data_IF_831177658558
#
_entry.id   IF_831177658558
#
_cell.length_a   1.000
_cell.length_b   1.000
_cell.length_c   1.000
_cell.angle_alpha   90.00
_cell.angle_beta   90.00
_cell.angle_gamma   90.00
#
_symmetry.space_group_name_H-M   'P 1'
#
loop_
_entity.id
_entity.type
_entity.pdbx_description
1 polymer ?
#
# COMPACT_ATOMS: atom_id res chain seq x y z
N UNK A 1 2.80 -7.94 45.06
CA UNK A 1 3.48 -8.49 43.35
C UNK A 1 2.25 -9.02 42.70
N UNK A 2 2.22 -7.82 41.49
CA UNK A 2 0.77 -8.09 40.69
C UNK A 2 1.48 -9.27 39.77
N UNK A 3 0.62 -10.25 39.90
CA UNK A 3 0.75 -10.92 38.49
C UNK A 3 0.03 -10.51 37.64
N UNK A 4 0.82 -9.61 36.91
CA UNK A 4 0.23 -9.29 35.47
C UNK A 4 -0.69 -10.20 34.59
N UNK A 5 -1.35 -9.80 34.36
CA UNK A 5 -2.57 -9.88 33.86
C UNK A 5 -2.09 -11.22 32.59
N UNK A 6 -3.05 -12.25 31.88
CA UNK A 6 -2.74 -13.29 31.01
C UNK A 6 -2.50 -12.19 29.75
N UNK A 7 -2.88 -10.88 29.65
CA UNK A 7 -2.66 -9.98 28.60
C UNK A 7 -1.53 -9.32 28.68
N UNK A 8 -1.07 -8.59 30.34
CA UNK A 8 -0.02 -8.28 29.93
C UNK A 8 1.05 -9.00 29.48
N UNK A 9 0.86 -10.51 29.97
CA UNK A 9 2.43 -11.54 29.52
C UNK A 9 2.07 -11.61 28.08
N UNK A 10 1.31 -11.57 27.36
CA UNK A 10 1.52 -11.82 26.01
C UNK A 10 1.89 -10.67 25.50
N UNK A 11 1.57 -9.23 25.71
CA UNK A 11 2.30 -7.89 25.43
C UNK A 11 3.68 -8.13 25.22
N UNK A 12 4.13 -8.55 26.30
CA UNK A 12 5.24 -8.24 27.04
C UNK A 12 6.36 -9.46 25.76
N UNK A 13 5.64 -10.61 25.77
CA UNK A 13 5.81 -11.69 24.87
C UNK A 13 6.07 -10.95 23.14
N UNK A 14 5.16 -10.08 23.08
CA UNK A 14 5.41 -9.93 21.56
C UNK A 14 6.52 -8.47 21.48
N UNK A 15 5.98 -7.79 22.54
CA UNK A 15 7.44 -6.94 22.49
C UNK A 15 9.10 -7.45 22.41
N UNK A 16 9.39 -8.60 22.90
CA UNK A 16 10.24 -9.56 23.09
C UNK A 16 10.84 -9.92 21.56
N UNK A 17 9.89 -10.77 20.51
CA UNK A 17 9.70 -11.62 19.68
C UNK A 17 9.94 -10.38 19.02
N UNK A 18 9.38 -9.44 18.64
CA UNK A 18 9.66 -7.88 17.49
C UNK A 18 11.11 -7.60 17.86
N UNK A 19 11.84 -7.81 18.61
CA UNK A 19 13.40 -7.42 19.02
C UNK A 19 14.53 -8.26 18.48
N UNK A 20 13.50 -9.65 18.60
CA UNK A 20 14.49 -10.83 18.37
C UNK A 20 14.62 -11.17 16.52
N UNK A 21 13.38 -10.30 15.95
CA UNK A 21 13.18 -10.91 14.43
C UNK A 21 13.64 -9.54 13.84
N UNK A 22 13.89 -8.38 14.74
CA UNK A 22 14.97 -7.20 14.44
C UNK A 22 16.57 -7.65 14.40
N UNK A 23 16.94 -8.77 15.05
CA UNK A 23 17.99 -9.21 15.38
C UNK A 23 18.41 -10.44 14.27
N UNK A 24 17.53 -10.88 13.66
CA UNK A 24 17.46 -12.30 12.42
C UNK A 24 16.88 -13.19 13.72
N UNK A 25 17.05 -13.56 15.01
CA UNK A 25 16.59 -14.78 15.96
C UNK A 25 14.77 -14.86 15.13
N UNK A 26 14.91 -15.57 13.91
CA UNK A 26 13.75 -15.64 13.38
C UNK A 26 12.79 -16.97 14.48
N UNK A 27 13.70 -17.77 14.65
CA UNK A 27 12.83 -19.48 15.67
C UNK A 27 12.53 -18.66 16.60
N UNK A 28 13.21 -18.13 17.50
CA UNK A 28 12.50 -17.20 19.01
C UNK A 28 12.06 -16.65 18.68
N UNK A 29 11.80 -15.19 17.51
CA UNK A 29 10.97 -14.22 17.57
C UNK A 29 9.23 -15.34 17.37
N UNK A 30 9.34 -16.47 16.52
CA UNK A 30 7.98 -17.13 16.02
C UNK A 30 7.52 -17.85 17.40
N UNK A 31 8.77 -18.45 18.07
CA UNK A 31 8.53 -19.15 19.35
C UNK A 31 7.09 -18.29 20.62
N UNK A 32 8.20 -17.08 20.20
CA UNK A 32 7.19 -15.91 21.49
C UNK A 32 5.90 -15.39 20.61
N UNK A 33 6.12 -15.51 19.89
CA UNK A 33 4.65 -15.12 19.31
C UNK A 33 3.68 -16.03 19.65
N UNK A 34 3.80 -17.36 19.39
CA UNK A 34 2.84 -18.18 18.94
C UNK A 34 2.92 -18.52 20.53
N UNK A 35 3.66 -18.04 21.17
CA UNK A 35 3.10 -18.36 23.12
C UNK A 35 2.02 -17.05 23.30
N UNK A 36 2.43 -15.79 22.72
CA UNK A 36 1.42 -14.87 23.05
C UNK A 36 0.25 -14.67 22.32
N UNK A 37 0.28 -15.58 21.04
CA UNK A 37 -1.31 -15.74 20.60
C UNK A 37 -2.03 -16.73 21.46
N UNK A 38 -1.51 -17.91 21.81
CA UNK A 38 -2.27 -18.43 22.84
C UNK A 38 -2.85 -18.10 23.64
N UNK A 39 -1.95 -16.82 24.72
CA UNK A 39 -2.49 -15.67 25.56
C UNK A 39 -3.50 -14.98 25.43
N UNK A 40 -3.41 -14.57 24.23
CA UNK A 40 -4.40 -13.83 23.50
C UNK A 40 -6.19 -14.70 23.60
N UNK A 41 -5.85 -15.93 23.17
CA UNK A 41 -7.22 -16.77 22.79
C UNK A 41 -7.17 -17.01 24.23
N UNK A 42 -6.31 -17.55 24.94
CA UNK A 42 -6.85 -17.39 26.64
C UNK A 42 -7.76 -16.07 27.33
N UNK A 43 -7.57 -15.52 26.94
CA UNK A 43 -8.18 -14.19 27.39
C UNK A 43 -9.31 -13.68 26.94
N UNK A 44 -9.72 -14.45 25.22
CA UNK A 44 -10.80 -13.98 24.45
C UNK A 44 -10.31 -12.80 23.62
N UNK A 45 -9.09 -12.46 23.25
CA UNK A 45 -8.21 -11.71 22.55
C UNK A 45 -8.54 -12.19 20.62
N UNK A 46 -9.17 -12.55 20.76
CA UNK A 46 -8.61 -12.89 19.24
C UNK A 46 -8.67 -12.10 18.10
N UNK A 47 -9.62 -10.91 18.07
CA UNK A 47 -8.80 -9.79 17.51
C UNK A 47 -7.43 -9.15 17.77
N UNK A 48 -7.08 -9.46 18.93
CA UNK A 48 -5.40 -9.11 19.09
C UNK A 48 -4.98 -9.78 18.47
N UNK A 49 -5.15 -11.43 18.70
CA UNK A 49 -4.10 -12.52 18.30
C UNK A 49 -3.75 -12.16 16.77
N UNK A 50 -5.24 -12.22 15.89
CA UNK A 50 -5.13 -12.45 14.73
C UNK A 50 -4.20 -11.21 14.09
N UNK A 51 -4.33 -9.61 14.79
CA UNK A 51 -3.79 -8.04 14.23
C UNK A 51 -1.99 -8.90 14.78
N UNK A 52 -1.52 -9.48 15.71
CA UNK A 52 -0.66 -9.56 15.82
C UNK A 52 0.08 -10.69 15.28
N UNK A 53 -0.62 -11.65 14.37
CA UNK A 53 0.00 -12.68 13.54
C UNK A 53 0.02 -12.04 12.24
N UNK A 54 -0.94 -11.38 11.77
CA UNK A 54 -0.34 -10.14 10.91
C UNK A 54 0.89 -9.40 10.78
N UNK A 55 0.79 -8.79 12.13
CA UNK A 55 1.91 -7.91 12.14
C UNK A 55 3.43 -8.25 11.71
N UNK A 56 3.35 -9.42 12.18
CA UNK A 56 4.47 -10.15 11.89
C UNK A 56 4.29 -10.87 10.88
N UNK A 57 3.70 -11.30 9.76
CA UNK A 57 3.94 -11.41 8.53
C UNK A 57 4.38 -10.17 7.81
N UNK A 58 4.07 -8.97 7.90
CA UNK A 58 4.27 -7.87 7.71
C UNK A 58 5.82 -7.43 7.83
N UNK A 59 6.41 -7.44 9.23
CA UNK A 59 7.28 -7.13 9.94
C UNK A 59 8.25 -8.13 8.80
N UNK A 60 8.15 -9.54 8.84
CA UNK A 60 8.94 -10.02 7.91
C UNK A 60 9.39 -9.79 6.24
N UNK A 61 8.22 -9.42 6.50
CA UNK A 61 8.01 -8.42 4.46
C UNK A 61 9.25 -7.64 4.54
N UNK A 62 8.90 -6.43 6.23
CA UNK A 62 10.10 -5.58 5.53
C UNK A 62 11.12 -5.67 5.77
N UNK A 63 11.28 -7.05 6.22
CA UNK A 63 13.20 -7.57 6.62
C UNK A 63 13.50 -8.41 5.56
N UNK A 64 12.82 -8.02 4.34
CA UNK A 64 13.23 -8.89 3.13
C UNK A 64 12.76 -10.41 3.56
N UNK A 65 11.97 -10.98 3.88
CA UNK A 65 11.99 -12.22 4.45
C UNK A 65 10.06 -12.68 4.01
N UNK A 66 9.58 -12.36 2.44
CA UNK A 66 8.49 -12.28 2.53
C UNK A 66 8.14 -13.88 1.89
N UNK A 67 8.96 -14.57 1.72
CA UNK A 67 8.63 -16.34 1.49
C UNK A 67 8.11 -16.66 2.94
N UNK A 68 8.82 -16.32 3.90
CA UNK A 68 8.06 -16.73 5.67
C UNK A 68 6.69 -15.44 5.88
N UNK A 69 6.51 -14.64 5.43
CA UNK A 69 5.51 -13.98 5.36
C UNK A 69 3.91 -14.39 5.36
N UNK A 70 4.18 -14.94 4.02
CA UNK A 70 2.82 -15.12 3.61
C UNK A 70 2.08 -16.67 4.53
N UNK A 71 2.53 -17.48 4.87
CA UNK A 71 1.39 -18.27 5.99
C UNK A 71 1.28 -17.10 7.17
N UNK A 72 1.71 -16.40 7.72
CA UNK A 72 1.39 -15.88 9.03
C UNK A 72 -0.10 -14.93 8.34
N UNK A 73 0.23 -14.08 7.16
CA UNK A 73 -0.98 -12.78 6.21
C UNK A 73 -2.02 -13.95 5.88
N UNK A 74 -2.00 -14.90 5.74
CA UNK A 74 -2.88 -15.70 5.08
C UNK A 74 -3.71 -16.19 6.46
N UNK A 75 -3.22 -16.44 7.07
CA UNK A 75 -3.72 -17.07 8.54
C UNK A 75 -4.14 -15.77 9.23
N UNK A 76 -3.58 -14.32 9.14
CA UNK A 76 -4.16 -13.28 9.95
C UNK A 76 -5.76 -13.06 9.06
N UNK A 77 -6.04 -13.01 8.01
CA UNK A 77 -6.84 -12.90 7.04
C UNK A 77 -8.16 -14.04 7.23
N UNK A 78 -7.82 -15.09 7.34
CA UNK A 78 -8.92 -16.57 7.56
C UNK A 78 -9.09 -15.73 9.10
N UNK A 79 -8.34 -15.58 9.94
CA UNK A 79 -8.75 -15.12 11.24
C UNK A 79 -9.53 -13.35 11.34
N UNK A 80 -9.22 -12.79 10.58
CA UNK A 80 -10.29 -11.55 10.49
C UNK A 80 -11.70 -11.68 9.90
N UNK A 81 -11.77 -12.50 9.06
CA UNK A 81 -12.35 -13.30 8.25
C UNK A 81 -14.25 -13.73 9.31
N UNK A 82 -13.34 -14.55 9.55
CA UNK A 82 -13.96 -15.57 10.94
C UNK A 82 -14.39 -14.32 11.83
N UNK A 83 -13.95 -13.48 12.03
CA UNK A 83 -14.49 -12.18 12.69
C UNK A 83 -15.32 -11.73 12.42
N UNK A 84 -15.64 -11.16 11.14
CA UNK A 84 -16.57 -10.28 9.87
C UNK A 84 -16.03 -9.42 9.81
N UNK A 85 -14.12 -9.11 9.48
CA UNK A 85 -13.37 -8.26 9.39
C UNK A 85 -13.50 -8.15 8.03
N UNK A 86 -14.10 -8.55 7.10
CA UNK A 86 -13.44 -8.60 5.32
C UNK A 86 -12.04 -7.78 5.15
N UNK A 87 -12.62 -6.20 5.48
CA UNK A 87 -11.26 -5.28 4.82
C UNK A 87 -9.95 -5.60 5.47
N UNK A 88 -10.22 -6.05 6.73
CA UNK A 88 -8.62 -6.88 7.25
C UNK A 88 -8.45 -7.90 6.66
N UNK A 89 -9.17 -9.21 6.56
CA UNK A 89 -9.00 -10.09 5.29
C UNK A 89 -8.50 -9.58 4.72
N UNK A 90 -9.06 -8.90 3.66
CA UNK A 90 -8.82 -8.49 2.43
C UNK A 90 -7.33 -8.08 2.28
N UNK A 91 -6.43 -6.95 3.04
CA UNK A 91 -5.67 -6.09 2.72
C UNK A 91 -4.31 -7.36 3.36
N UNK A 92 -4.93 -8.22 4.10
CA UNK A 92 -3.82 -9.42 4.45
C UNK A 92 -3.71 -10.55 3.20
N UNK A 93 -4.65 -10.91 3.10
CA UNK A 93 -4.55 -11.41 1.62
C UNK A 93 -3.74 -11.26 0.56
N UNK A 94 -4.22 -9.75 0.24
CA UNK A 94 -3.32 -9.09 -0.62
C UNK A 94 -2.36 -9.52 -0.56
N UNK A 95 -1.46 -8.78 0.91
CA UNK A 95 0.05 -8.68 1.14
C UNK A 95 0.40 -10.38 1.38
N UNK A 96 -0.15 -11.05 1.10
CA UNK A 96 0.20 -12.53 1.40
C UNK A 96 0.72 -13.15 -0.24
N UNK A 97 -0.15 -12.38 -1.15
CA UNK A 97 -0.20 -12.46 -2.49
C UNK A 97 0.45 -11.45 -3.51
N UNK A 98 1.21 -11.02 -2.93
CA UNK A 98 2.01 -10.21 -3.33
C UNK A 98 3.56 -10.45 -3.41
N UNK A 99 3.58 -11.62 -4.44
CA UNK A 99 5.04 -12.37 -4.43
C UNK A 99 6.26 -11.28 -4.71
N UNK A 100 6.34 -10.59 -3.76
CA UNK A 100 7.59 -10.11 -4.06
C UNK A 100 8.75 -10.05 -2.56
N UNK A 101 9.56 -11.03 -2.65
CA UNK A 101 10.47 -11.64 -1.92
C UNK A 101 11.87 -11.09 -2.01
N UNK A 102 11.36 -9.93 -2.18
CA UNK A 102 12.90 -9.01 -2.44
C UNK A 102 14.14 -9.55 -3.00
N UNK A 103 15.21 -8.91 -2.73
CA UNK A 103 16.22 -9.45 -3.24
C UNK A 103 17.04 -10.49 -2.45
N UNK A 104 16.77 -11.96 -2.80
CA UNK A 104 17.23 -12.97 -2.38
C UNK A 104 18.54 -13.56 -3.32
N UNK A 105 19.26 -14.62 -1.68
CA UNK A 105 20.51 -15.08 -2.62
C UNK A 105 20.29 -16.06 -3.68
N UNK A 106 19.26 -16.34 -4.02
CA UNK A 106 19.30 -17.55 -5.09
C UNK A 106 19.10 -16.37 -5.88
N UNK A 107 18.14 -15.41 -6.10
CA UNK A 107 17.96 -14.43 -7.41
C UNK A 107 19.50 -13.78 -7.70
N UNK A 108 20.15 -13.25 -6.66
CA UNK A 108 21.18 -12.65 -7.12
C UNK A 108 22.47 -14.25 -7.74
N UNK A 109 22.37 -15.36 -7.10
CA UNK A 109 23.15 -16.06 -7.86
C UNK A 109 22.80 -16.61 -9.30
N UNK A 110 21.58 -16.33 -9.82
CA UNK A 110 20.91 -16.36 -10.32
C UNK A 110 21.30 -15.18 -12.10
N UNK A 111 21.63 -14.16 -11.32
CA UNK A 111 21.31 -12.91 -11.79
C UNK A 111 23.07 -12.73 -12.97
N UNK A 112 23.08 -11.95 -14.14
CA UNK A 112 24.30 -11.97 -14.15
C UNK A 112 25.47 -11.24 -13.91
N UNK A 113 26.55 -11.35 -13.87
CA UNK A 113 27.69 -10.74 -12.93
C UNK A 113 27.61 -9.50 -12.81
N UNK A 114 27.79 -8.94 -14.13
CA UNK A 114 27.52 -7.30 -14.05
C UNK A 114 26.09 -6.83 -13.15
N UNK A 115 25.20 -7.29 -13.30
CA UNK A 115 23.55 -6.83 -12.89
C UNK A 115 23.59 -7.21 -11.07
N UNK A 116 24.39 -8.50 -10.87
CA UNK A 116 24.13 -8.89 -9.65
C UNK A 116 25.36 -7.83 -8.61
N UNK A 117 26.29 -7.86 -9.51
CA UNK A 117 27.52 -6.57 -9.05
C UNK A 117 26.99 -5.29 -8.38
N UNK A 118 25.73 -4.80 -9.55
CA UNK A 118 25.10 -3.40 -9.70
C UNK A 118 24.31 -3.81 -7.95
N UNK A 119 23.43 -4.41 -7.86
CA UNK A 119 22.59 -4.80 -6.72
C UNK A 119 23.42 -4.61 -5.57
N UNK A 120 24.14 -5.91 -5.36
CA UNK A 120 24.88 -5.57 -4.12
C UNK A 120 25.60 -4.71 -3.89
N UNK A 121 26.16 -3.59 -4.51
CA UNK A 121 26.55 -2.62 -4.40
C UNK A 121 25.85 -1.36 -4.13
N UNK A 122 24.11 -1.67 -4.15
CA UNK A 122 23.39 -0.58 -4.53
C UNK A 122 23.50 0.40 -5.83
N UNK A 123 23.95 -0.03 -6.74
CA UNK A 123 24.46 1.31 -7.54
C UNK A 123 23.75 1.25 -8.74
N UNK A 124 22.74 2.14 -8.98
CA UNK A 124 21.82 2.16 -9.39
C UNK A 124 21.65 2.91 -10.86
N UNK A 125 23.14 4.03 -10.97
CA UNK A 125 23.65 3.87 -12.20
C UNK A 125 24.39 2.46 -12.91
N UNK A 126 25.30 1.84 -12.28
CA UNK A 126 25.38 0.65 -12.88
C UNK A 126 24.80 -0.50 -12.75
N UNK A 127 23.44 -0.27 -12.59
CA UNK A 127 22.41 -1.23 -12.50
C UNK A 127 22.13 -1.17 -14.15
N UNK A 128 21.69 -0.06 -14.40
CA UNK A 128 21.00 0.50 -15.67
C UNK A 128 22.12 0.15 -16.49
N UNK A 129 23.15 0.54 -16.30
CA UNK A 129 23.87 0.39 -17.50
C UNK A 129 24.40 -1.32 -17.62
N UNK A 130 24.69 -1.77 -16.99
CA UNK A 130 24.50 -3.54 -16.70
C UNK A 130 23.26 -4.26 -17.50
N UNK A 131 22.17 -3.90 -17.07
CA UNK A 131 21.16 -3.82 -18.37
C UNK A 131 20.73 -3.81 -19.38
N UNK A 132 21.66 -2.63 -20.08
CA UNK A 132 21.39 -2.28 -21.22
C UNK A 132 22.51 -2.56 -22.16
N UNK A 133 23.58 -3.52 -21.03
CA UNK A 133 24.37 -3.96 -21.71
C UNK A 133 24.26 -5.31 -22.28
N UNK A 134 23.40 -5.87 -21.97
CA UNK A 134 22.29 -7.51 -22.40
C UNK A 134 21.68 -7.15 -23.32
N UNK A 135 21.88 -8.76 -24.07
CA UNK A 135 20.98 -9.25 -25.32
C UNK A 135 19.56 -8.66 -25.04
N UNK A 136 18.96 -8.77 -25.70
CA UNK A 136 17.52 -8.22 -25.67
C UNK A 136 16.53 -9.38 -24.84
N UNK A 137 16.79 -10.75 -25.41
CA UNK A 137 16.41 -12.00 -24.56
C UNK A 137 16.47 -12.22 -23.70
N UNK A 138 17.51 -12.09 -22.93
CA UNK A 138 18.51 -11.98 -21.28
C UNK A 138 18.07 -11.31 -20.42
N UNK A 139 17.85 -9.87 -21.27
CA UNK A 139 17.20 -8.39 -20.27
C UNK A 139 15.72 -8.49 -20.02
N UNK A 140 15.35 -9.00 -20.83
CA UNK A 140 13.52 -9.35 -20.38
C UNK A 140 13.61 -10.51 -19.39
N UNK A 141 14.03 -11.86 -19.55
CA UNK A 141 14.32 -12.05 -18.26
C UNK A 141 14.86 -11.99 -17.10
N UNK A 142 16.02 -11.04 -16.94
CA UNK A 142 16.58 -10.53 -15.81
C UNK A 142 15.31 -9.27 -15.20
N UNK A 143 14.63 -9.16 -16.60
CA UNK A 143 13.77 -7.74 -15.69
C UNK A 143 12.39 -8.50 -15.15
N UNK A 144 12.35 -9.18 -15.38
CA UNK A 144 11.15 -10.32 -15.20
C UNK A 144 11.33 -10.88 -14.10
N UNK A 145 12.73 -10.98 -13.53
CA UNK A 145 12.90 -11.83 -11.92
C UNK A 145 13.26 -10.73 -11.03
N UNK A 146 13.63 -9.68 -11.41
CA UNK A 146 13.94 -8.04 -10.69
C UNK A 146 12.38 -7.51 -10.35
N UNK A 147 11.49 -7.60 -11.30
CA UNK A 147 10.20 -7.73 -10.80
C UNK A 147 9.37 -8.19 -9.85
N UNK A 148 9.37 -9.33 -10.47
CA UNK A 148 8.96 -10.78 -9.59
C UNK A 148 9.72 -10.33 -7.85
N UNK A 149 10.73 -10.14 -7.78
CA UNK A 149 11.45 -9.56 -6.67
C UNK A 149 11.49 -8.30 -5.94
N UNK A 150 10.80 -7.12 -7.05
CA UNK A 150 10.53 -5.89 -6.44
C UNK A 150 11.55 -5.32 -6.58
N UNK A 151 12.75 -5.28 -7.18
CA UNK A 151 13.74 -4.66 -7.22
C UNK A 151 13.86 -3.64 -7.86
N UNK A 152 12.96 -4.02 -9.45
CA UNK A 152 12.68 -3.18 -10.16
C UNK A 152 10.92 -2.58 -10.79
N UNK A 153 10.54 -2.04 -10.02
CA UNK A 153 9.44 -1.66 -11.04
C UNK A 153 9.16 -1.82 -12.70
N UNK A 154 8.09 -2.02 -12.91
CA UNK A 154 7.72 -2.11 -14.60
C UNK A 154 7.85 -0.35 -14.55
N UNK A 155 9.17 -0.09 -15.38
CA UNK A 155 8.80 1.09 -16.33
C UNK A 155 7.18 1.23 -16.32
N UNK A 156 6.46 2.37 -15.60
CA UNK A 156 4.91 2.49 -15.63
C UNK A 156 4.47 2.46 -17.29
N UNK A 157 3.91 1.78 -18.14
CA UNK A 157 3.28 1.88 -19.15
C UNK A 157 1.71 1.75 -19.01
N UNK A 158 1.28 1.21 -17.96
CA UNK A 158 -0.31 1.03 -17.92
C UNK A 158 -0.83 0.88 -16.66
N UNK A 159 0.08 0.53 -15.04
CA UNK A 159 -0.82 0.37 -14.11
C UNK A 159 -0.68 1.65 -13.50
N UNK A 160 0.47 2.48 -13.24
CA UNK A 160 -0.04 3.44 -12.72
C UNK A 160 -1.39 4.37 -13.24
N UNK A 161 -1.68 4.35 -14.48
CA UNK A 161 -2.95 4.99 -15.45
C UNK A 161 -3.85 3.94 -15.18
N UNK A 162 -3.72 2.82 -15.40
CA UNK A 162 -5.05 2.21 -14.64
C UNK A 162 -5.73 2.25 -13.08
N UNK A 163 -4.83 2.54 -11.97
CA UNK A 163 -5.07 2.52 -10.68
C UNK A 163 -5.37 4.52 -10.54
N UNK A 164 -5.03 5.35 -11.46
CA UNK A 164 -5.07 6.74 -11.59
C UNK A 164 -6.61 6.76 -12.30
N UNK A 165 -7.04 6.03 -13.60
CA UNK A 165 -8.16 5.66 -14.18
C UNK A 165 -9.69 5.46 -13.58
N UNK A 166 -8.84 4.08 -12.59
CA UNK A 166 -10.04 3.55 -11.65
C UNK A 166 -10.08 4.29 -10.19
N UNK A 167 -9.75 4.97 -9.64
CA UNK A 167 -9.04 6.14 -8.60
C UNK A 167 -10.17 7.57 -9.74
N UNK A 168 -10.26 7.94 -10.64
CA UNK A 168 -10.04 8.91 -11.53
C UNK A 168 -12.38 8.43 -11.43
N UNK A 169 -12.62 7.41 -12.35
CA UNK A 169 -13.79 6.93 -12.54
C UNK A 169 -14.38 6.75 -11.38
N UNK A 170 -13.91 6.39 -10.33
CA UNK A 170 -14.94 6.33 -9.01
C UNK A 170 -15.49 7.92 -8.31
N UNK A 171 -14.61 8.39 -8.90
CA UNK A 171 -14.81 10.08 -7.82
C UNK A 171 -15.95 10.69 -9.19
N UNK A 172 -16.01 10.09 -10.41
CA UNK A 172 -16.43 10.66 -11.72
C UNK A 172 -18.13 11.29 -11.42
N UNK A 173 -18.80 11.08 -10.76
CA UNK A 173 -20.00 11.01 -10.18
C UNK A 173 -19.74 12.49 -9.66
N UNK A 174 -19.27 12.64 -8.29
CA UNK A 174 -18.82 13.54 -7.33
C UNK A 174 -17.96 14.65 -8.48
N UNK A 175 -17.37 14.52 -8.77
CA UNK A 175 -16.80 15.78 -10.22
C UNK A 175 -17.71 15.93 -11.30
N UNK A 176 -18.71 15.53 -11.64
CA UNK A 176 -19.60 15.80 -12.61
C UNK A 176 -20.53 16.65 -11.80
N UNK A 177 -21.32 16.51 -10.59
CA UNK A 177 -21.78 17.25 -9.26
C UNK A 177 -20.83 18.67 -9.32
N UNK A 178 -19.59 18.76 -9.23
CA UNK A 178 -19.03 19.77 -8.68
C UNK A 178 -18.81 20.65 -10.19
N UNK A 179 -18.87 20.65 -11.10
CA UNK A 179 -19.09 20.76 -12.40
C UNK A 179 -20.45 21.50 -12.73
N UNK A 180 -21.43 20.29 -12.30
CA UNK A 180 -22.77 21.52 -12.41
C UNK A 180 -23.19 22.54 -11.60
N UNK A 181 -22.53 22.43 -10.07
CA UNK A 181 -22.38 23.45 -9.66
C UNK A 181 -22.10 24.75 -10.04
N UNK A 182 -20.83 24.94 -10.80
CA UNK A 182 -19.92 25.81 -11.23
C UNK A 182 -20.93 26.24 -12.33
N UNK A 183 -21.46 25.47 -12.75
CA UNK A 183 -22.68 25.78 -14.27
C UNK A 183 -23.22 26.47 -13.81
N UNK A 184 -24.11 26.49 -12.49
CA UNK A 184 -25.20 27.25 -11.95
C UNK A 184 -26.58 26.28 -11.44
N UNK A 185 -26.11 24.69 -11.20
CA UNK A 185 -26.77 24.16 -10.53
C UNK A 185 -27.16 24.08 -9.30
N UNK A 186 -27.63 25.26 -9.09
CA UNK A 186 -27.74 25.09 -7.27
C UNK A 186 -28.44 24.31 -6.65
N UNK A 187 -29.15 23.58 -6.90
CA UNK A 187 -29.95 22.60 -6.06
C UNK A 187 -29.63 21.84 -6.03
N UNK A 188 -27.91 21.41 -6.61
CA UNK A 188 -27.34 20.26 -6.62
C UNK A 188 -26.12 20.15 -5.41
N UNK A 189 -26.20 21.32 -5.02
CA UNK A 189 -25.20 21.95 -3.92
C UNK A 189 -24.85 21.54 -2.78
N UNK A 190 -25.83 21.06 -2.15
CA UNK A 190 -26.05 20.80 -1.23
C UNK A 190 -25.63 19.18 -0.80
N UNK A 191 -26.28 18.69 -2.21
CA UNK A 191 -25.39 16.84 -1.70
C UNK A 191 -24.27 17.04 -2.30
N UNK A 192 -23.53 17.63 -3.58
CA UNK A 192 -22.21 17.81 -3.81
C UNK A 192 -21.29 17.87 -2.87
N UNK A 193 -21.66 19.06 -1.58
CA UNK A 193 -20.95 19.39 -0.39
C UNK A 193 -20.79 18.34 0.64
N UNK A 194 -22.22 17.97 0.86
CA UNK A 194 -21.90 16.27 1.50
C UNK A 194 -21.06 15.47 1.20
N UNK A 195 -20.91 15.10 -0.02
CA UNK A 195 -20.23 14.21 -0.70
C UNK A 195 -18.75 14.36 -0.60
N UNK A 196 -18.75 15.77 -0.68
CA UNK A 196 -17.36 16.42 -0.43
C UNK A 196 -16.73 16.26 1.12
N UNK A 197 -17.65 16.51 2.12
CA UNK A 197 -17.44 15.99 3.32
C UNK A 197 -16.89 14.93 3.68
N UNK A 198 -17.75 13.61 3.29
CA UNK A 198 -17.01 12.26 3.25
C UNK A 198 -15.84 12.13 2.62
N UNK A 199 -15.46 12.44 1.44
CA UNK A 199 -14.15 11.78 1.13
C UNK A 199 -13.17 12.86 1.76
N UNK A 200 -13.48 14.13 1.91
CA UNK A 200 -12.19 14.51 3.34
C UNK A 200 -12.59 14.21 4.39
N UNK A 201 -12.92 13.03 4.91
CA UNK A 201 -12.73 12.21 6.35
C UNK A 201 -12.66 10.98 5.89
N UNK A 202 -12.43 10.67 4.69
CA UNK A 202 -11.24 10.18 4.09
C UNK A 202 -9.86 9.74 3.76
N UNK A 203 -10.10 11.54 3.50
CA UNK A 203 -8.26 11.97 3.80
C UNK A 203 -8.00 13.07 1.95
N UNK A 204 -8.97 13.04 1.49
CA UNK A 204 -9.51 13.88 0.37
C UNK A 204 -9.23 15.16 0.42
N UNK A 205 -8.46 15.96 -0.84
CA UNK A 205 -8.29 17.87 -0.69
C UNK A 205 -9.53 18.46 -1.58
N UNK A 206 -10.54 17.91 -1.72
CA UNK A 206 -11.09 18.43 -2.97
C UNK A 206 -11.99 19.75 -2.59
N UNK A 207 -12.26 19.56 -1.20
CA UNK A 207 -13.73 20.40 -0.77
C UNK A 207 -12.98 22.26 -0.83
N UNK A 208 -12.03 22.55 -1.09
CA UNK A 208 -11.21 23.48 -0.76
C UNK A 208 -11.17 24.18 -2.44
N UNK A 209 -10.76 23.28 -3.26
CA UNK A 209 -10.79 23.26 -4.72
C UNK A 209 -12.20 23.56 -5.56
N UNK A 210 -13.16 23.22 -5.13
CA UNK A 210 -14.53 22.87 -5.25
C UNK A 210 -14.82 24.38 -5.16
N UNK A 211 -14.88 24.85 -3.35
CA UNK A 211 -15.43 25.84 -3.40
C UNK A 211 -15.02 27.37 -4.14
N UNK A 212 -13.28 27.05 -4.37
CA UNK A 212 -13.11 28.13 -5.35
C UNK A 212 -13.47 28.25 -6.64
N UNK A 213 -13.62 26.75 -7.50
CA UNK A 213 -14.40 26.44 -8.89
C UNK A 213 -15.23 27.32 -8.69
N UNK A 214 -16.45 26.78 -7.92
CA UNK A 214 -17.73 28.42 -8.25
C UNK A 214 -17.68 28.99 -7.55
N UNK A 215 -16.34 29.24 -7.00
CA UNK A 215 -16.23 31.27 -7.00
C UNK A 215 -15.31 31.67 -8.14
N UNK A 216 -15.43 30.58 -9.61
CA UNK A 216 -14.58 31.56 -10.71
C UNK A 216 -13.07 31.30 -10.86
N UNK A 217 -12.31 30.39 -10.16
CA UNK A 217 -11.01 30.11 -10.26
C UNK A 217 -11.03 28.93 -10.93
N UNK A 218 -10.07 28.97 -12.40
CA UNK A 218 -9.54 28.30 -13.11
C UNK A 218 -8.30 28.00 -13.41
N UNK A 219 -7.53 28.54 -12.58
CA UNK A 219 -5.68 28.05 -12.40
C UNK A 219 -5.37 27.11 -12.18
N UNK A 220 -5.31 25.96 -12.17
CA UNK A 220 -4.77 24.51 -12.23
C UNK A 220 -3.99 24.83 -10.60
N UNK A 221 -2.85 25.68 -11.17
CA UNK A 221 -1.92 26.10 -9.87
C UNK A 221 -1.90 26.51 -8.69
N UNK A 222 -2.96 27.27 -8.55
CA UNK A 222 -3.72 27.98 -7.30
C UNK A 222 -4.60 26.81 -7.01
N UNK A 223 -5.75 26.49 -7.89
CA UNK A 223 -6.32 25.61 -7.34
C UNK A 223 -5.83 24.14 -6.67
N UNK A 224 -4.23 23.75 -7.06
CA UNK A 224 -3.72 22.26 -6.36
C UNK A 224 -2.75 22.64 -5.18
N UNK A 225 -1.96 23.69 -5.06
CA UNK A 225 -1.22 24.17 -4.38
C UNK A 225 -1.41 23.44 -2.85
N UNK A 226 0.17 22.91 -2.58
CA UNK A 226 -0.18 21.80 -1.34
C UNK A 226 -0.88 20.42 -1.21
N UNK A 227 -1.02 20.37 -2.45
CA UNK A 227 -2.12 19.03 -3.18
C UNK A 227 -1.32 17.69 -3.41
N UNK A 228 -1.85 16.53 -2.76
CA UNK A 228 -0.69 15.22 -3.95
C UNK A 228 -1.09 15.49 -4.78
N UNK A 229 -0.57 14.14 -5.66
CA UNK A 229 -0.21 14.01 -6.69
C UNK A 229 -1.89 13.73 -7.50
N UNK A 230 -2.53 12.74 -6.97
CA UNK A 230 -3.72 12.86 -6.92
C UNK A 230 -5.04 13.68 -6.95
N UNK A 231 -5.22 14.11 -5.90
CA UNK A 231 -5.75 15.49 -5.73
C UNK A 231 -5.93 16.61 -6.71
N UNK A 232 -4.90 16.38 -7.20
CA UNK A 232 -4.11 17.55 -8.33
C UNK A 232 -5.60 16.90 -9.16
N UNK A 233 -4.88 15.42 -9.91
CA UNK A 233 -5.07 15.00 -10.79
C UNK A 233 -6.88 14.96 -11.42
N UNK A 234 -7.44 15.14 -9.95
CA UNK A 234 -9.26 14.95 -10.15
C UNK A 234 -9.51 16.69 -10.21
N UNK A 235 -8.66 17.68 -9.54
CA UNK A 235 -9.14 18.70 -9.66
C UNK A 235 -8.61 18.97 -11.38
N UNK A 236 -7.86 18.60 -12.01
CA UNK A 236 -7.59 18.69 -13.34
C UNK A 236 -8.58 18.34 -14.60
N UNK A 237 -9.17 17.21 -14.06
CA UNK A 237 -10.33 16.17 -14.73
C UNK A 237 -11.44 17.37 -14.43
N UNK A 238 -11.98 18.22 -13.38
CA UNK A 238 -12.55 19.02 -13.09
C UNK A 238 -12.94 19.78 -14.13
N UNK A 239 -11.69 20.66 -14.42
CA UNK A 239 -11.30 21.67 -15.54
C UNK A 239 -11.37 21.37 -16.69
N UNK A 240 -10.82 20.34 -16.86
CA UNK A 240 -10.56 19.78 -18.28
C UNK A 240 -12.74 19.34 -18.79
N UNK A 241 -13.58 19.27 -17.81
CA UNK A 241 -14.61 19.02 -18.20
C UNK A 241 -15.40 20.12 -18.46
N UNK A 242 -15.09 20.98 -17.31
CA UNK A 242 -15.25 22.60 -17.41
C UNK A 242 -15.27 23.06 -18.83
N UNK A 243 -14.16 22.69 -19.68
CA UNK A 243 -13.59 23.22 -20.64
C UNK A 243 -14.54 22.48 -21.83
N UNK A 244 -14.47 20.99 -21.89
CA UNK A 244 -14.96 20.47 -22.64
C UNK A 244 -16.52 20.54 -23.65
N UNK A 245 -17.21 21.50 -22.34
CA UNK A 245 -18.67 21.65 -22.65
C UNK A 245 -18.87 23.18 -22.84
N UNK A 246 -17.53 24.26 -22.90
CA UNK A 246 -17.70 25.73 -23.51
C UNK A 246 -17.78 26.09 -24.82
#
# INVERSE_FOLDING_TARGET
>A
MSAGTTRERADGLIARGRALLEQGELARATELLNQAVRLYWAAGEQYTAAAQIGNYGWALRRTGRADLARPYLEQAATLFAQLGLQEFAERHRFAAEDANPGITAELLASLPPAVRGALERADVAGLQGALDALPIAERALVLERLMAAGVVTALDGDDAATDHAEALRQFEPLLQGIVAVARGAEAERAEVELALEDVERKGWRLRTAAAQIWAGERRLASLTDGLDELDRALIARILAMLAEAA
#
